data_IF_495330395533
#
_entry.id   IF_495330395533
#
_cell.length_a   1.000
_cell.length_b   1.000
_cell.length_c   1.000
_cell.angle_alpha   90.00
_cell.angle_beta   90.00
_cell.angle_gamma   90.00
#
_symmetry.space_group_name_H-M   'P 1'
#
loop_
_entity.id
_entity.type
_entity.pdbx_description
1 polymer ?
#
# COMPACT_ATOMS: atom_id res chain seq x y z
N UNK A 1 49.05 -29.99 -37.16
CA UNK A 1 49.12 -29.38 -35.25
C UNK A 1 48.33 -28.27 -35.14
N UNK A 2 47.28 -28.10 -33.77
CA UNK A 2 47.40 -29.58 -33.04
C UNK A 2 46.59 -28.51 -32.15
N UNK A 3 45.26 -28.77 -31.09
CA UNK A 3 44.72 -28.66 -30.25
C UNK A 3 45.43 -29.06 -29.14
N UNK A 4 45.13 -28.14 -28.17
CA UNK A 4 45.49 -28.10 -26.54
C UNK A 4 45.18 -27.29 -26.16
N UNK A 5 44.10 -26.41 -25.03
CA UNK A 5 44.10 -27.20 -23.44
C UNK A 5 44.78 -26.57 -22.82
N UNK A 6 44.10 -25.55 -21.93
CA UNK A 6 44.61 -25.05 -20.62
C UNK A 6 43.36 -25.20 -19.94
N UNK A 7 42.29 -25.69 -19.24
CA UNK A 7 42.33 -26.25 -18.07
C UNK A 7 42.59 -25.05 -17.29
N UNK A 8 41.49 -24.83 -16.36
CA UNK A 8 40.92 -24.12 -15.44
C UNK A 8 39.95 -25.66 -14.47
N UNK A 9 40.26 -26.23 -13.75
CA UNK A 9 39.85 -26.95 -13.00
C UNK A 9 39.50 -26.50 -11.71
N UNK A 10 37.84 -26.33 -11.77
CA UNK A 10 37.00 -27.16 -10.31
C UNK A 10 36.73 -26.56 -9.22
N UNK A 11 35.52 -27.00 -9.09
CA UNK A 11 34.71 -27.01 -7.27
C UNK A 11 33.76 -25.69 -7.64
N UNK A 12 32.34 -26.16 -7.68
CA UNK A 12 31.29 -26.57 -6.56
C UNK A 12 30.62 -26.76 -7.34
N UNK A 13 29.54 -28.17 -7.55
CA UNK A 13 28.86 -29.16 -7.37
C UNK A 13 27.49 -28.47 -7.33
N UNK A 14 26.98 -29.14 -7.44
CA UNK A 14 25.39 -29.19 -7.16
C UNK A 14 24.34 -28.12 -6.30
N UNK A 15 23.63 -27.31 -6.70
CA UNK A 15 22.12 -27.57 -6.72
C UNK A 15 21.23 -27.56 -7.62
N UNK A 16 20.60 -28.80 -7.96
CA UNK A 16 19.77 -29.02 -8.95
C UNK A 16 18.32 -28.28 -8.13
N UNK A 17 17.81 -27.89 -9.45
CA UNK A 17 16.36 -27.88 -9.84
C UNK A 17 15.34 -27.42 -8.27
N UNK A 18 14.71 -26.74 -7.40
CA UNK A 18 13.53 -26.90 -7.03
C UNK A 18 13.22 -24.79 -7.26
N UNK A 19 13.27 -24.15 -8.39
CA UNK A 19 12.38 -23.28 -8.75
C UNK A 19 11.13 -23.83 -9.02
N UNK A 20 10.23 -24.16 -8.08
CA UNK A 20 8.38 -24.00 -8.64
C UNK A 20 8.53 -22.63 -8.06
N UNK A 21 9.08 -21.45 -9.10
CA UNK A 21 8.10 -20.40 -8.79
C UNK A 21 6.94 -20.49 -9.05
N UNK A 22 5.89 -20.64 -8.32
CA UNK A 22 4.17 -20.43 -8.90
C UNK A 22 4.76 -18.64 -8.12
N UNK A 23 4.34 -17.82 -9.53
CA UNK A 23 4.48 -16.44 -9.59
C UNK A 23 3.34 -16.00 -8.79
N UNK A 24 3.54 -15.89 -7.50
CA UNK A 24 2.87 -14.41 -6.72
C UNK A 24 2.27 -13.51 -6.74
N UNK A 25 1.58 -13.38 -7.90
CA UNK A 25 1.15 -12.08 -8.49
C UNK A 25 0.07 -11.44 -7.35
N UNK A 26 0.63 -10.37 -6.94
CA UNK A 26 0.07 -9.15 -5.84
C UNK A 26 -1.07 -8.89 -6.83
N UNK A 27 -2.55 -9.18 -6.82
CA UNK A 27 -3.06 -8.23 -8.13
C UNK A 27 -3.17 -7.37 -7.81
N UNK A 28 -2.92 -6.07 -8.27
CA UNK A 28 -4.02 -4.74 -8.49
C UNK A 28 -5.06 -4.86 -9.48
N UNK A 29 -6.29 -4.79 -9.46
CA UNK A 29 -6.77 -5.11 -10.63
C UNK A 29 -6.96 -3.72 -11.34
N UNK A 30 -6.65 -3.50 -12.43
CA UNK A 30 -6.47 -2.49 -12.94
C UNK A 30 -7.87 -2.23 -13.99
N UNK A 31 -8.94 -1.12 -13.32
CA UNK A 31 -10.08 -0.90 -14.00
C UNK A 31 -10.68 -1.72 -15.58
N UNK A 32 -9.91 -1.94 -16.78
CA UNK A 32 -10.14 -1.71 -18.13
C UNK A 32 -10.47 -3.26 -18.34
N UNK A 33 -10.50 -4.25 -17.78
CA UNK A 33 -10.48 -5.51 -18.55
C UNK A 33 -12.01 -6.59 -18.26
N UNK A 34 -12.37 -6.15 -17.07
CA UNK A 34 -13.97 -6.95 -17.06
C UNK A 34 -14.96 -6.94 -17.79
N UNK A 35 -15.39 -8.18 -18.58
CA UNK A 35 -16.23 -8.14 -19.71
C UNK A 35 -17.92 -8.08 -19.37
N UNK A 36 -18.34 -8.19 -18.06
CA UNK A 36 -19.47 -8.85 -17.23
C UNK A 36 -19.46 -8.13 -16.05
N UNK A 37 -20.62 -7.70 -15.44
CA UNK A 37 -21.01 -7.18 -14.44
C UNK A 37 -20.68 -7.85 -13.09
N UNK A 38 -20.65 -7.69 -11.52
CA UNK A 38 -20.39 -8.44 -10.65
C UNK A 38 -21.99 -8.89 -10.20
N UNK A 39 -22.15 -10.05 -9.74
CA UNK A 39 -22.91 -10.87 -9.02
C UNK A 39 -23.10 -10.50 -7.57
N UNK A 40 -23.36 -9.33 -6.99
CA UNK A 40 -23.28 -8.55 -5.62
C UNK A 40 -24.18 -9.50 -4.80
N UNK A 41 -25.58 -9.86 -5.46
CA UNK A 41 -26.21 -10.70 -4.19
C UNK A 41 -25.53 -12.65 -4.07
N UNK A 42 -24.34 -12.55 -5.05
CA UNK A 42 -23.82 -13.44 -4.69
C UNK A 42 -22.36 -14.19 -3.25
N UNK A 43 -22.73 -15.19 -2.87
CA UNK A 43 -21.60 -15.19 -1.28
C UNK A 43 -20.60 -15.79 -1.88
N UNK A 44 -19.75 -15.26 -1.37
CA UNK A 44 -18.42 -15.31 -1.09
C UNK A 44 -17.64 -15.86 -0.37
N UNK A 45 -15.97 -16.23 -0.65
CA UNK A 45 -15.51 -16.89 0.38
C UNK A 45 -14.01 -16.07 0.20
N UNK A 46 -13.35 -16.12 1.61
CA UNK A 46 -12.04 -15.68 1.56
C UNK A 46 -11.28 -17.20 2.55
N UNK A 47 -9.80 -17.24 1.67
CA UNK A 47 -8.74 -18.11 2.82
C UNK A 47 -7.61 -17.08 2.46
N UNK A 48 -7.41 -16.95 3.86
CA UNK A 48 -5.81 -16.22 4.19
C UNK A 48 -4.86 -17.68 4.54
N UNK A 49 -3.96 -17.96 4.01
CA UNK A 49 -2.33 -18.93 4.34
C UNK A 49 -1.45 -18.28 4.72
N UNK A 50 -1.58 -18.40 6.30
CA UNK A 50 -0.62 -17.84 6.74
C UNK A 50 0.28 -19.07 7.05
N UNK A 51 1.64 -18.84 5.99
CA UNK A 51 2.45 -19.87 5.90
C UNK A 51 3.95 -18.91 5.97
N UNK A 52 4.83 -19.46 6.48
CA UNK A 52 6.51 -19.28 6.50
C UNK A 52 7.62 -19.86 6.29
N UNK A 53 8.17 -20.23 5.27
CA UNK A 53 8.92 -21.38 5.04
C UNK A 53 8.27 -22.66 4.96
N UNK A 54 8.96 -23.37 5.85
CA UNK A 54 8.17 -24.91 6.38
C UNK A 54 6.94 -24.86 7.39
N UNK A 55 6.92 -23.39 7.86
CA UNK A 55 5.97 -24.02 9.25
C UNK A 55 4.80 -23.20 9.28
N UNK A 56 3.52 -24.00 9.46
CA UNK A 56 2.43 -22.87 9.05
C UNK A 56 1.59 -22.65 10.57
N UNK A 57 0.99 -21.75 10.70
CA UNK A 57 0.90 -20.84 11.89
C UNK A 57 -0.46 -21.43 12.02
N UNK A 58 -0.72 -22.38 13.25
CA UNK A 58 -2.13 -22.76 13.87
C UNK A 58 -2.89 -21.89 15.13
N UNK A 59 -3.53 -22.13 15.19
CA UNK A 59 -4.32 -21.20 16.32
C UNK A 59 -4.11 -19.98 16.36
N UNK A 60 -3.91 -19.82 15.55
CA UNK A 60 -3.43 -17.90 14.91
C UNK A 60 -4.64 -16.83 15.35
N UNK A 61 -4.96 -16.30 16.24
CA UNK A 61 -6.16 -15.09 15.84
C UNK A 61 -5.95 -14.18 14.67
N UNK A 62 -7.08 -14.35 13.57
CA UNK A 62 -7.23 -13.58 12.24
C UNK A 62 -8.55 -13.08 12.72
N UNK A 63 -8.61 -11.49 12.59
CA UNK A 63 -9.58 -10.50 12.86
C UNK A 63 -9.75 -9.82 11.21
N UNK A 64 -11.55 -9.84 10.62
CA UNK A 64 -11.41 -9.41 9.29
C UNK A 64 -12.32 -8.21 9.54
N UNK A 65 -12.23 -7.19 8.88
CA UNK A 65 -13.41 -6.13 8.68
C UNK A 65 -13.60 -6.09 7.36
N UNK A 66 -14.79 -5.31 7.03
CA UNK A 66 -15.23 -5.39 5.84
C UNK A 66 -15.20 -3.46 5.71
N UNK A 67 -14.06 -3.18 4.84
CA UNK A 67 -14.00 -1.59 4.45
C UNK A 67 -14.90 -1.00 3.67
N UNK A 68 -15.30 -1.72 2.90
CA UNK A 68 -15.80 -1.41 1.73
C UNK A 68 -17.14 -2.17 0.98
N UNK A 69 -18.40 -1.48 0.47
CA UNK A 69 -19.34 -2.48 0.23
C UNK A 69 -18.90 -2.27 -1.92
N UNK A 70 -19.40 -3.41 -2.67
CA UNK A 70 -18.65 -2.93 -3.95
C UNK A 70 -20.56 -2.92 -4.37
N UNK A 71 -20.37 -2.52 -5.67
CA UNK A 71 -20.97 -1.78 -6.84
C UNK A 71 -21.17 -3.20 -7.93
N UNK A 72 -22.08 -3.46 -8.85
CA UNK A 72 -22.36 -4.12 -9.64
C UNK A 72 -21.07 -3.85 -10.94
N UNK A 73 -20.92 -2.30 -11.13
CA UNK A 73 -19.85 -2.11 -11.67
C UNK A 73 -18.45 -1.83 -11.37
N UNK A 74 -18.23 -2.72 -9.81
CA UNK A 74 -16.67 -3.05 -9.32
C UNK A 74 -16.30 -0.99 -8.69
N UNK A 75 -17.65 -0.12 -8.44
CA UNK A 75 -16.86 0.86 -7.71
C UNK A 75 -17.05 0.70 -6.08
N UNK A 76 -16.32 0.97 -5.00
CA UNK A 76 -16.11 0.97 -3.50
C UNK A 76 -16.86 2.27 -3.17
N UNK A 77 -17.67 1.61 -1.96
CA UNK A 77 -18.01 2.48 -1.02
C UNK A 77 -17.99 2.14 0.01
N UNK A 78 -16.62 2.92 0.84
CA UNK A 78 -16.08 3.08 2.19
C UNK A 78 -17.71 2.65 3.15
N UNK A 79 -17.33 1.65 4.17
CA UNK A 79 -18.44 1.15 5.19
C UNK A 79 -18.29 2.47 6.29
N UNK A 80 -19.53 2.56 6.78
CA UNK A 80 -19.81 3.44 7.88
C UNK A 80 -18.29 3.63 9.39
N UNK A 81 -17.91 2.42 9.38
CA UNK A 81 -17.18 1.74 10.35
C UNK A 81 -15.18 3.14 9.56
N UNK A 82 -15.64 3.40 8.23
CA UNK A 82 -14.28 3.58 7.74
C UNK A 82 -14.66 5.36 6.62
N UNK A 83 -15.61 5.23 6.74
CA UNK A 83 -15.95 6.71 6.12
C UNK A 83 -15.68 7.90 6.53
N UNK A 84 -15.42 8.23 7.26
CA UNK A 84 -14.59 8.91 8.09
C UNK A 84 -13.00 9.45 7.80
N UNK A 85 -12.54 8.15 7.00
CA UNK A 85 -10.85 8.34 7.47
C UNK A 85 -10.79 8.86 5.36
N UNK A 86 -12.06 9.42 4.91
CA UNK A 86 -12.07 9.74 3.51
C UNK A 86 -11.03 9.46 2.29
N UNK A 87 -10.64 7.70 2.77
CA UNK A 87 -10.14 7.09 1.71
C UNK A 87 -10.41 6.97 0.19
N UNK A 88 -9.64 7.66 -0.99
CA UNK A 88 -10.04 7.40 -2.26
C UNK A 88 -9.77 5.67 -2.82
N UNK A 89 -10.32 4.41 -2.46
CA UNK A 89 -10.66 3.56 -2.74
C UNK A 89 -10.60 3.29 -4.17
N UNK A 90 -10.89 3.86 -5.35
CA UNK A 90 -11.46 3.50 -6.25
C UNK A 90 -10.51 4.27 -7.48
N UNK A 91 -9.94 3.40 -8.78
CA UNK A 91 -9.09 3.79 -9.24
C UNK A 91 -7.48 3.66 -9.02
N UNK A 92 -7.21 2.95 -8.04
CA UNK A 92 -6.03 2.41 -7.51
C UNK A 92 -5.09 2.23 -8.96
N UNK A 93 -4.13 2.57 -8.88
CA UNK A 93 -3.13 2.25 -10.62
C UNK A 93 -1.63 1.54 -9.69
N UNK A 94 -0.99 1.51 -8.40
CA UNK A 94 -0.07 0.91 -7.86
C UNK A 94 -0.27 -0.03 -6.87
N UNK A 95 0.87 -0.71 -6.63
CA UNK A 95 1.09 -1.38 -5.30
C UNK A 95 0.97 -0.52 -4.03
N UNK A 96 1.95 0.88 -4.78
CA UNK A 96 2.33 1.43 -3.71
C UNK A 96 1.00 2.42 -2.97
N UNK A 97 0.57 3.01 -4.11
CA UNK A 97 -1.01 3.26 -3.07
C UNK A 97 -1.87 2.21 -2.46
N UNK A 98 -1.77 1.13 -3.02
CA UNK A 98 -2.70 -0.39 -2.26
C UNK A 98 -2.15 -0.36 -0.63
N UNK A 99 -0.67 0.13 -1.09
CA UNK A 99 -0.01 0.05 0.45
C UNK A 99 -0.49 1.25 1.60
N UNK A 100 -0.76 2.41 1.09
CA UNK A 100 -0.74 3.44 1.74
C UNK A 100 -2.08 3.19 2.28
N UNK A 101 -3.62 3.04 0.78
CA UNK A 101 -4.42 2.60 1.75
C UNK A 101 -4.32 1.82 2.98
N UNK A 102 -3.61 0.55 2.92
CA UNK A 102 -3.93 -0.17 4.04
C UNK A 102 -3.40 -0.14 5.04
N UNK A 103 -2.01 0.78 5.43
CA UNK A 103 -1.58 1.31 6.36
C UNK A 103 -2.60 2.80 7.17
N UNK A 104 -3.73 3.12 6.27
CA UNK A 104 -4.22 4.09 6.68
C UNK A 104 -5.08 3.31 7.71
N UNK A 105 -6.20 2.16 6.96
CA UNK A 105 -7.00 1.57 7.69
C UNK A 105 -6.74 0.90 8.69
N UNK A 106 -5.57 0.04 8.89
CA UNK A 106 -4.82 -0.45 9.85
C UNK A 106 -4.61 0.64 11.14
N UNK A 107 -4.17 1.82 10.57
CA UNK A 107 -3.84 2.95 11.45
C UNK A 107 -5.24 3.53 12.39
N UNK A 108 -6.24 3.50 10.96
CA UNK A 108 -7.79 3.84 11.84
C UNK A 108 -8.16 2.99 12.78
N UNK A 109 -8.26 1.83 12.68
CA UNK A 109 -8.92 0.44 12.83
C UNK A 109 -8.30 0.86 14.73
N UNK A 110 -7.06 0.79 14.75
CA UNK A 110 -6.12 1.28 16.47
C UNK A 110 -6.51 2.15 16.95
N UNK A 111 -6.74 3.32 16.02
CA UNK A 111 -7.60 4.87 16.64
C UNK A 111 -8.48 4.99 17.10
N UNK A 112 -9.06 4.11 16.60
CA UNK A 112 -10.62 4.10 16.97
C UNK A 112 -11.22 2.88 17.77
N UNK A 113 -10.24 2.04 17.85
CA UNK A 113 -10.47 0.58 18.62
C UNK A 113 -11.96 -0.48 17.96
N UNK A 114 -11.51 0.17 16.77
CA UNK A 114 -12.45 -0.44 16.02
C UNK A 114 -12.96 -1.92 15.89
N UNK A 115 -14.00 -3.13 16.54
CA UNK A 115 -14.04 -4.05 16.86
C UNK A 115 -14.03 -5.05 15.20
N UNK A 116 -14.03 -6.20 15.01
CA UNK A 116 -13.65 -6.82 13.99
C UNK A 116 -14.97 -7.48 13.29
N UNK A 117 -15.31 -7.81 12.03
CA UNK A 117 -16.66 -8.01 11.68
C UNK A 117 -16.58 -9.65 11.88
N UNK A 118 -15.91 -10.31 11.79
CA UNK A 118 -15.03 -11.70 11.85
C UNK A 118 -13.96 -11.82 12.83
N UNK A 119 -14.11 -12.64 13.60
CA UNK A 119 -13.26 -12.85 13.89
C UNK A 119 -12.77 -14.57 13.90
N UNK A 120 -11.53 -15.42 13.59
CA UNK A 120 -11.32 -16.93 13.78
C UNK A 120 -9.80 -17.04 13.96
N UNK A 121 -9.62 -18.43 14.23
CA UNK A 121 -8.43 -19.14 14.12
C UNK A 121 -8.40 -19.59 12.94
N UNK A 122 -6.70 -19.86 12.63
CA UNK A 122 -6.36 -20.16 11.76
C UNK A 122 -6.22 -22.08 12.22
N UNK A 123 -6.74 -22.71 10.75
CA UNK A 123 -6.43 -24.28 10.98
C UNK A 123 -4.88 -25.09 11.46
N UNK A 124 -5.00 -26.49 11.05
CA UNK A 124 -3.64 -26.46 11.32
C UNK A 124 -3.08 -26.68 9.84
N UNK A 125 -3.53 -26.20 8.96
CA UNK A 125 -2.42 -26.03 8.01
C UNK A 125 -2.25 -24.43 7.76
N UNK A 126 -2.70 -23.43 8.92
CA UNK A 126 -2.18 -22.04 8.81
C UNK A 126 -3.07 -21.07 8.16
N UNK A 127 -4.60 -21.76 7.78
CA UNK A 127 -5.43 -21.26 7.03
C UNK A 127 -6.70 -20.63 7.84
N UNK A 128 -7.00 -18.94 7.59
CA UNK A 128 -8.21 -18.74 8.08
C UNK A 128 -9.20 -18.53 6.72
N UNK A 129 -10.32 -19.34 6.91
CA UNK A 129 -11.53 -19.66 5.68
C UNK A 129 -12.34 -18.44 6.27
N UNK A 130 -13.05 -17.60 5.58
CA UNK A 130 -14.42 -16.88 5.56
C UNK A 130 -15.71 -17.34 4.40
N UNK A 131 -16.72 -17.85 4.99
CA UNK A 131 -17.64 -18.03 4.42
C UNK A 131 -18.87 -16.69 4.51
N UNK A 132 -19.72 -17.09 3.57
CA UNK A 132 -21.02 -16.45 3.39
C UNK A 132 -20.73 -14.91 3.36
N UNK A 133 -19.45 -14.38 2.88
CA UNK A 133 -19.31 -13.10 2.24
C UNK A 133 -20.10 -12.49 1.93
N UNK A 134 -20.59 -10.80 1.49
CA UNK A 134 -20.45 -10.45 0.59
C UNK A 134 -19.78 -9.85 -0.78
N UNK A 135 -20.09 -9.45 -1.86
CA UNK A 135 -18.70 -9.24 -2.40
C UNK A 135 -18.71 -7.62 -1.93
N UNK A 136 -17.44 -7.22 -1.53
CA UNK A 136 -16.31 -5.65 -1.00
C UNK A 136 -15.35 -6.00 -1.08
N UNK A 137 -14.63 -4.77 -0.43
CA UNK A 137 -13.49 -5.32 0.34
C UNK A 137 -13.17 -5.07 1.33
N UNK A 138 -12.25 -6.18 1.61
CA UNK A 138 -11.86 -6.57 3.32
C UNK A 138 -10.46 -6.36 3.50
N UNK A 139 -10.10 -6.46 4.67
CA UNK A 139 -9.06 -6.30 5.46
C UNK A 139 -9.06 -7.21 6.67
N UNK A 140 -8.15 -8.46 6.12
CA UNK A 140 -7.54 -9.10 7.59
C UNK A 140 -6.36 -8.77 8.31
N UNK A 141 -6.49 -8.82 9.72
CA UNK A 141 -5.24 -8.52 10.65
C UNK A 141 -4.88 -9.60 11.61
N UNK A 142 -3.67 -9.87 12.07
CA UNK A 142 -2.74 -11.31 12.83
C UNK A 142 -1.94 -9.83 13.38
N UNK A 143 -2.30 -11.07 14.74
CA UNK A 143 -0.80 -10.35 15.81
C UNK A 143 0.96 -11.14 15.44
N UNK A 144 1.67 -10.71 15.61
CA UNK A 144 2.97 -10.92 15.54
C UNK A 144 3.06 -12.68 16.38
N UNK A 145 3.50 -13.53 15.98
CA UNK A 145 3.67 -14.69 16.51
C UNK A 145 5.58 -15.33 16.70
N UNK A 146 5.79 -15.56 17.86
CA UNK A 146 7.07 -16.05 18.27
C UNK A 146 7.07 -17.25 18.42
N UNK A 147 7.87 -17.57 17.84
CA UNK A 147 8.17 -19.45 17.62
C UNK A 147 9.86 -19.68 17.54
N UNK A 148 10.51 -20.27 18.35
CA UNK A 148 11.39 -20.80 18.47
C UNK A 148 12.59 -19.20 18.82
N UNK A 149 11.89 -18.85 19.49
CA UNK A 149 12.80 -16.95 19.76
C UNK A 149 13.07 -16.37 18.13
N UNK A 150 12.21 -16.59 17.29
CA UNK A 150 11.97 -15.76 15.91
C UNK A 150 10.38 -15.42 15.92
N UNK A 151 10.52 -13.84 15.83
CA UNK A 151 9.44 -13.25 15.32
C UNK A 151 8.93 -13.43 13.85
N UNK A 152 7.69 -14.00 14.33
CA UNK A 152 7.27 -13.53 12.41
C UNK A 152 6.15 -12.68 12.58
N UNK A 153 6.02 -12.01 11.54
CA UNK A 153 4.94 -11.07 11.46
C UNK A 153 4.48 -11.37 9.82
N UNK A 154 2.86 -10.77 9.98
CA UNK A 154 2.48 -11.33 8.56
C UNK A 154 1.71 -10.09 7.96
N UNK A 155 1.82 -9.56 7.00
CA UNK A 155 1.32 -8.17 6.47
C UNK A 155 -0.26 -8.22 6.57
N UNK A 156 -1.17 -7.40 6.89
CA UNK A 156 -2.64 -7.34 6.49
C UNK A 156 -2.83 -7.91 5.20
N UNK A 157 -3.71 -8.60 4.75
CA UNK A 157 -4.05 -8.75 3.53
C UNK A 157 -5.07 -7.93 3.39
N UNK A 158 -5.19 -6.96 2.38
CA UNK A 158 -6.39 -6.22 1.80
C UNK A 158 -6.94 -6.65 0.65
N UNK A 159 -8.34 -7.29 -0.03
CA UNK A 159 -9.03 -8.41 -0.64
C UNK A 159 -10.08 -7.97 -1.35
N UNK A 160 -9.84 -7.98 -2.32
CA UNK A 160 -11.27 -7.26 -3.16
C UNK A 160 -11.95 -8.83 -3.26
N UNK A 161 -13.44 -8.82 -3.01
CA UNK A 161 -14.56 -9.97 -3.31
C UNK A 161 -15.54 -9.47 -4.27
N UNK A 162 -16.12 -10.38 -4.76
CA UNK A 162 -15.21 -10.93 -6.15
C UNK A 162 -13.38 -10.70 -6.01
N UNK A 163 -12.55 -11.87 -6.27
CA UNK A 163 -11.27 -11.62 -7.12
C UNK A 163 -11.41 -11.30 -8.62
N UNK A 164 -10.22 -10.84 -9.63
CA UNK A 164 -10.78 -11.04 -10.84
C UNK A 164 -9.30 -11.46 -11.66
N UNK A 165 -9.40 -12.31 -12.44
CA UNK A 165 -8.57 -12.85 -13.05
C UNK A 165 -7.70 -12.51 -13.95
N UNK A 166 -6.67 -12.41 -14.81
CA UNK A 166 -6.46 -12.22 -15.76
C UNK A 166 -6.66 -11.99 -17.51
N UNK A 167 -8.08 -12.87 -17.25
CA UNK A 167 -8.83 -13.31 -18.52
C UNK A 167 -10.22 -12.28 -18.12
N UNK A 168 -10.26 -11.96 -17.43
CA UNK A 168 -11.78 -11.07 -16.98
C UNK A 168 -12.55 -11.94 -16.23
N UNK A 169 -11.90 -13.26 -15.72
CA UNK A 169 -13.39 -13.71 -14.89
C UNK A 169 -13.28 -13.62 -13.42
N UNK A 170 -14.47 -13.58 -13.22
CA UNK A 170 -15.14 -13.15 -11.72
C UNK A 170 -14.62 -14.30 -10.93
N UNK A 171 -13.80 -14.21 -9.56
CA UNK A 171 -13.72 -15.64 -8.62
C UNK A 171 -14.38 -15.36 -7.42
N UNK A 172 -15.14 -15.70 -6.62
CA UNK A 172 -16.11 -15.73 -5.73
C UNK A 172 -15.58 -16.53 -4.40
N UNK A 173 -14.62 -17.66 -4.87
CA UNK A 173 -14.16 -18.23 -3.89
C UNK A 173 -12.24 -17.79 -4.20
N UNK A 174 -11.40 -16.87 -3.58
CA UNK A 174 -10.59 -16.07 -3.64
C UNK A 174 -9.71 -16.66 -2.27
N UNK A 175 -8.31 -17.24 -2.73
CA UNK A 175 -7.53 -17.60 -1.79
C UNK A 175 -6.02 -16.94 -2.14
N UNK A 176 -5.48 -16.07 -1.15
CA UNK A 176 -4.13 -15.51 -0.75
C UNK A 176 -3.14 -15.89 0.33
N UNK A 177 -2.08 -15.53 -0.05
CA UNK A 177 -1.25 -16.00 1.29
C UNK A 177 -0.56 -14.71 1.50
N UNK A 178 -0.78 -14.65 2.77
CA UNK A 178 -0.35 -13.56 3.41
C UNK A 178 0.99 -13.44 3.54
N UNK A 179 1.61 -12.09 3.71
CA UNK A 179 2.89 -12.04 2.97
C UNK A 179 3.70 -11.92 4.45
N UNK A 180 4.70 -12.61 4.71
CA UNK A 180 5.50 -12.85 5.98
C UNK A 180 7.05 -12.31 5.86
N UNK A 181 7.28 -12.14 7.10
CA UNK A 181 8.49 -11.37 7.28
C UNK A 181 8.75 -12.15 8.87
N UNK A 182 10.14 -12.78 8.64
CA UNK A 182 11.00 -13.36 10.01
C UNK A 182 11.96 -12.22 10.57
N UNK A 183 11.79 -12.35 11.61
CA UNK A 183 12.78 -11.42 12.62
C UNK A 183 13.86 -12.35 13.03
N UNK A 184 15.12 -12.57 13.22
CA UNK A 184 16.23 -13.22 14.18
C UNK A 184 15.45 -12.66 15.86
N UNK A 185 15.61 -13.49 16.86
CA UNK A 185 15.58 -13.10 18.13
C UNK A 185 16.52 -12.00 18.47
N UNK A 186 16.01 -11.21 19.38
CA UNK A 186 16.21 -9.69 19.46
C UNK A 186 17.38 -9.58 20.52
N UNK A 187 18.46 -8.94 20.09
CA UNK A 187 19.49 -8.55 20.73
C UNK A 187 19.53 -7.53 21.26
N UNK A 188 18.30 -6.57 22.60
CA UNK A 188 17.76 -6.05 23.19
C UNK A 188 18.47 -4.76 23.19
N UNK A 189 19.89 -4.68 22.71
CA UNK A 189 20.77 -3.20 23.33
C UNK A 189 21.48 -2.54 21.98
N UNK A 190 20.93 -2.61 20.48
CA UNK A 190 21.02 -1.34 19.88
C UNK A 190 19.63 -0.67 20.23
N UNK A 191 19.90 0.93 20.52
CA UNK A 191 18.73 1.71 19.99
C UNK A 191 18.46 2.00 18.91
N UNK A 192 17.74 2.41 18.27
CA UNK A 192 16.94 2.66 17.05
C UNK A 192 16.46 3.99 16.91
N UNK A 193 16.50 5.10 16.46
CA UNK A 193 15.87 6.55 16.26
C UNK A 193 15.02 5.82 15.40
N UNK A 194 13.20 6.44 15.62
CA UNK A 194 12.19 6.40 14.86
C UNK A 194 11.98 7.74 14.79
N UNK A 195 11.25 8.47 14.09
CA UNK A 195 11.00 9.83 13.36
C UNK A 195 9.44 9.52 12.97
N UNK A 196 8.83 11.04 13.14
CA UNK A 196 7.71 11.23 12.40
C UNK A 196 7.72 12.36 11.65
N UNK A 197 7.18 12.54 10.94
CA UNK A 197 7.16 13.88 9.44
C UNK A 197 5.84 14.09 9.37
N UNK A 198 5.73 15.46 9.52
CA UNK A 198 4.09 15.48 8.61
C UNK A 198 4.23 16.32 7.77
N UNK A 199 3.60 16.31 6.23
CA UNK A 199 3.59 16.45 5.10
C UNK A 199 2.04 16.90 4.78
N UNK A 200 2.02 18.11 3.90
CA UNK A 200 1.32 18.27 3.75
C UNK A 200 0.89 18.72 2.03
N UNK A 201 0.03 18.28 1.35
CA UNK A 201 -0.14 18.34 0.22
C UNK A 201 -1.44 18.75 -0.78
N UNK A 202 -1.11 19.66 -1.61
CA UNK A 202 -2.11 20.51 -2.52
C UNK A 202 -2.71 21.77 -1.47
N UNK A 203 -1.90 22.05 -0.53
CA UNK A 203 -2.06 23.15 0.69
C UNK A 203 -1.03 24.48 0.49
N UNK A 204 -1.17 24.81 -1.03
CA UNK A 204 -0.60 26.03 -0.92
C UNK A 204 -0.53 26.98 -0.26
N UNK A 205 -1.56 27.50 -0.04
CA UNK A 205 -1.85 28.70 0.70
C UNK A 205 -1.74 28.24 2.54
N UNK A 206 -1.66 27.30 3.12
CA UNK A 206 -1.56 26.97 4.93
C UNK A 206 -2.80 27.92 5.35
N UNK A 207 -4.01 28.28 4.37
CA UNK A 207 -4.82 29.14 5.05
C UNK A 207 -5.67 28.05 5.85
N UNK A 208 -5.88 26.98 5.50
CA UNK A 208 -5.90 25.69 5.80
C UNK A 208 -5.93 24.86 6.85
N UNK A 209 -4.68 24.99 7.25
CA UNK A 209 -3.71 24.47 8.13
C UNK A 209 -3.57 25.13 9.33
N UNK A 210 -3.78 23.99 10.73
CA UNK A 210 -3.91 24.12 11.73
C UNK A 210 -2.51 24.94 12.35
N UNK A 211 -2.40 25.33 13.24
CA UNK A 211 -0.66 25.54 13.95
C UNK A 211 -0.90 24.43 13.99
N UNK A 212 -1.07 23.46 14.84
CA UNK A 212 -0.07 22.30 15.51
C UNK A 212 -0.98 21.30 15.68
N UNK A 213 -0.91 20.59 15.17
CA UNK A 213 -0.99 19.00 15.46
C UNK A 213 -1.04 18.06 16.14
N UNK A 214 -1.93 17.72 16.61
CA UNK A 214 -1.54 16.03 17.59
C UNK A 214 -1.28 14.95 17.52
N UNK A 215 -0.12 14.44 17.54
CA UNK A 215 0.04 13.21 16.85
C UNK A 215 0.05 11.88 18.20
N UNK A 216 -0.14 10.91 18.22
CA UNK A 216 -0.38 9.86 19.15
C UNK A 216 0.22 8.54 18.64
N UNK A 217 1.29 8.20 19.23
CA UNK A 217 2.15 7.23 18.86
C UNK A 217 1.78 5.99 19.81
N UNK A 218 1.77 4.79 19.02
CA UNK A 218 1.22 3.13 19.88
C UNK A 218 2.31 2.44 19.04
N UNK A 219 2.96 1.56 20.50
CA UNK A 219 3.65 0.16 20.30
C UNK A 219 2.61 -0.78 20.48
N UNK A 220 2.83 -1.62 19.35
CA UNK A 220 2.15 -3.15 19.79
C UNK A 220 0.56 -2.70 20.34
N UNK A 221 -0.20 -1.50 19.50
CA UNK A 221 -1.45 -1.29 19.37
C UNK A 221 -2.01 -0.55 20.86
N UNK A 222 -0.56 -0.50 21.39
CA UNK A 222 -1.08 0.09 22.89
C UNK A 222 -0.92 1.88 22.87
N UNK A 223 -1.89 2.80 23.34
CA UNK A 223 -1.19 4.15 23.21
C UNK A 223 0.06 4.26 24.06
N UNK A 224 1.67 4.73 23.22
CA UNK A 224 2.36 5.36 24.13
C UNK A 224 3.37 6.85 24.21
N UNK A 225 3.05 7.18 23.51
CA UNK A 225 2.78 8.69 23.46
C UNK A 225 1.96 9.80 22.94
N UNK A 226 1.77 11.06 23.26
CA UNK A 226 1.10 12.12 22.69
C UNK A 226 2.16 13.12 22.02
N UNK A 227 2.22 13.56 21.01
CA UNK A 227 3.21 14.53 20.68
C UNK A 227 2.68 15.89 19.86
N UNK A 228 3.00 17.10 20.02
CA UNK A 228 2.37 17.96 19.21
C UNK A 228 3.74 18.36 18.12
N UNK A 229 2.71 18.40 16.67
CA UNK A 229 3.81 18.47 15.53
C UNK A 229 3.46 20.34 15.20
N UNK A 230 4.38 21.31 15.06
CA UNK A 230 3.71 22.40 14.52
C UNK A 230 5.10 23.17 13.65
N UNK A 231 4.94 24.11 13.06
CA UNK A 231 5.84 25.06 12.02
C UNK A 231 7.71 25.11 13.15
N UNK A 232 7.22 25.04 14.37
CA UNK A 232 8.46 25.40 15.42
C UNK A 232 9.35 24.04 15.14
N UNK A 233 8.85 22.72 15.43
CA UNK A 233 9.37 22.01 15.38
C UNK A 233 9.56 21.56 13.98
N UNK A 234 9.42 22.24 12.97
CA UNK A 234 9.31 21.91 11.69
C UNK A 234 8.37 20.30 10.97
N UNK A 235 7.74 20.37 12.14
CA UNK A 235 6.61 19.55 11.32
C UNK A 235 7.05 17.83 11.60
N UNK A 236 7.90 17.94 12.69
CA UNK A 236 8.80 16.73 13.09
C UNK A 236 9.10 16.29 14.79
N UNK A 237 9.59 14.79 14.72
CA UNK A 237 9.04 14.31 16.11
C UNK A 237 10.16 13.37 15.97
N UNK A 238 11.47 13.01 16.39
CA UNK A 238 12.07 11.42 17.15
C UNK A 238 11.84 11.18 18.03
N UNK A 239 12.31 10.04 18.10
CA UNK A 239 12.06 9.05 19.76
C UNK A 239 13.24 8.27 19.28
N UNK A 240 14.12 8.09 20.42
CA UNK A 240 14.61 6.41 20.34
C UNK A 240 13.91 5.52 21.01
N UNK A 241 14.21 4.69 20.47
CA UNK A 241 13.86 2.92 20.89
C UNK A 241 14.55 2.11 21.04
N UNK A 242 14.69 0.80 22.17
CA UNK A 242 15.33 -0.47 22.10
C UNK A 242 14.92 -0.78 20.98
N UNK A 243 15.75 -1.53 19.93
CA UNK A 243 15.08 -2.59 18.82
C UNK A 243 14.84 -3.77 19.37
N UNK A 244 13.18 -3.60 19.97
CA UNK A 244 12.91 -4.93 20.54
C UNK A 244 11.39 -5.54 19.78
N UNK A 245 11.96 -5.43 18.73
CA UNK A 245 10.59 -6.12 17.85
C UNK A 245 9.19 -5.31 17.86
N UNK A 246 8.95 -4.34 18.85
CA UNK A 246 7.68 -3.86 18.70
C UNK A 246 7.07 -3.14 17.71
N UNK A 247 5.87 -3.68 17.11
CA UNK A 247 5.01 -2.70 15.71
C UNK A 247 4.79 -1.50 16.55
N UNK A 248 5.35 -0.19 15.52
CA UNK A 248 5.00 1.03 15.76
C UNK A 248 4.16 1.80 14.50
N UNK A 249 3.52 2.59 15.11
CA UNK A 249 2.56 3.17 14.38
C UNK A 249 2.17 4.93 14.64
N UNK A 250 1.90 5.42 14.23
CA UNK A 250 1.51 6.93 14.55
C UNK A 250 0.42 7.62 13.94
N UNK A 251 -0.36 8.04 14.65
CA UNK A 251 -1.86 8.71 14.57
C UNK A 251 -1.64 10.22 14.53
N UNK A 252 -2.21 10.46 13.78
CA UNK A 252 -3.12 12.13 13.72
C UNK A 252 -4.67 12.37 13.78
N UNK A 253 -4.66 12.88 15.63
CA UNK A 253 -5.77 12.96 15.83
C UNK A 253 -6.59 14.59 15.38
N UNK A 254 -7.76 14.40 15.73
CA UNK A 254 -8.58 16.05 15.33
C UNK A 254 -8.32 16.50 13.89
N UNK A 255 -8.17 15.35 12.62
CA UNK A 255 -8.25 15.90 11.18
C UNK A 255 -9.05 16.37 10.90
N UNK A 256 -8.73 18.07 10.20
CA UNK A 256 -9.97 19.03 9.80
C UNK A 256 -10.25 18.23 9.00
N UNK A 257 -11.80 18.23 8.78
CA UNK A 257 -12.28 17.07 7.18
C UNK A 257 -11.95 18.19 5.91
N UNK A 258 -11.56 18.95 5.12
CA UNK A 258 -10.98 19.76 4.25
C UNK A 258 -9.79 18.92 3.97
N UNK A 259 -9.38 17.90 4.75
CA UNK A 259 -8.40 16.78 4.50
C UNK A 259 -8.46 15.63 4.61
N UNK A 260 -7.87 14.74 3.12
CA UNK A 260 -7.46 13.35 3.63
C UNK A 260 -6.02 13.13 4.15
N UNK A 261 -6.31 12.35 5.18
CA UNK A 261 -4.79 12.01 5.98
C UNK A 261 -4.63 10.28 5.77
N UNK A 262 -3.16 10.54 5.46
CA UNK A 262 -2.59 9.29 4.74
C UNK A 262 -1.26 8.81 5.78
N UNK A 263 -0.75 7.62 5.68
CA UNK A 263 0.66 7.26 6.70
C UNK A 263 1.21 6.03 5.79
N UNK A 264 2.26 6.31 5.58
CA UNK A 264 3.45 5.82 4.80
C UNK A 264 4.76 5.72 6.08
N UNK A 265 5.18 4.55 6.23
CA UNK A 265 6.13 4.24 6.55
C UNK A 265 7.61 3.81 5.72
N UNK A 266 8.66 4.29 6.04
CA UNK A 266 10.18 4.10 4.84
C UNK A 266 10.91 4.27 6.86
N UNK A 267 11.26 2.90 6.11
CA UNK A 267 12.57 2.24 7.13
C UNK A 267 11.73 2.47 8.69
N UNK A 268 12.70 3.57 8.97
CA UNK A 268 12.42 4.32 10.75
C UNK A 268 11.61 5.77 10.49
N UNK A 269 11.40 6.29 9.81
CA UNK A 269 10.26 7.41 9.14
C UNK A 269 8.69 7.16 8.98
N UNK A 270 8.19 7.58 9.81
CA UNK A 270 6.79 7.67 9.39
C UNK A 270 6.43 9.16 9.14
N UNK A 271 5.41 8.92 7.94
CA UNK A 271 5.06 10.10 7.49
C UNK A 271 3.52 10.44 7.04
N UNK A 272 3.31 11.69 7.77
CA UNK A 272 1.42 11.39 7.94
C UNK A 272 1.25 12.61 7.08
N UNK A 273 0.71 12.56 5.82
CA UNK A 273 0.08 13.20 4.88
C UNK A 273 -0.68 13.62 4.93
N UNK A 274 -1.06 14.84 5.03
CA UNK A 274 -2.46 15.41 4.67
C UNK A 274 -2.66 15.86 3.59
N UNK A 275 -3.77 15.41 2.66
CA UNK A 275 -4.14 16.05 1.29
C UNK A 275 -5.28 16.99 1.27
N UNK A 276 -5.43 18.47 1.31
CA UNK A 276 -6.53 19.07 0.68
C UNK A 276 -7.16 18.66 -0.31
N UNK A 277 -8.24 18.35 0.16
CA UNK A 277 -9.24 17.89 -0.73
C UNK A 277 -9.93 18.57 -1.87
N UNK A 278 -9.65 18.84 -3.38
CA UNK A 278 -10.58 20.39 -4.00
C UNK A 278 -11.82 20.37 -3.72
N UNK A 279 -12.21 21.30 -3.33
CA UNK A 279 -13.17 21.95 -2.82
C UNK A 279 -14.74 21.43 -3.14
N UNK A 280 -15.60 21.06 -2.02
CA UNK A 280 -16.91 20.66 -2.29
C UNK A 280 -17.60 20.91 -3.99
N UNK A 281 -18.25 19.70 -4.99
CA UNK A 281 -18.88 20.44 -5.89
C UNK A 281 -19.87 21.72 -6.24
N UNK A 282 -20.71 22.21 -4.73
CA UNK A 282 -21.12 23.37 -5.15
C UNK A 282 -20.31 24.92 -4.74
N UNK A 283 -19.17 25.28 -4.93
CA UNK A 283 -18.62 26.10 -5.39
C UNK A 283 -18.51 26.56 -6.55
N UNK A 284 -19.14 27.77 -7.05
CA UNK A 284 -19.35 28.21 -8.32
C UNK A 284 -17.53 28.00 -8.82
N UNK A 285 -16.78 27.27 -9.79
CA UNK A 285 -15.55 27.42 -10.50
C UNK A 285 -15.40 28.71 -10.84
N UNK A 286 -14.84 29.64 -10.44
CA UNK A 286 -14.42 30.57 -11.87
C UNK A 286 -13.93 30.08 -13.08
N UNK A 287 -14.18 31.52 -14.08
CA UNK A 287 -14.07 30.84 -15.75
C UNK A 287 -12.93 30.06 -15.88
N UNK A 288 -12.88 28.64 -16.46
CA UNK A 288 -11.54 28.40 -17.41
C UNK A 288 -11.17 29.35 -18.40
N UNK A 289 -10.56 30.10 -17.87
CA UNK A 289 -9.49 31.02 -18.66
C UNK A 289 -8.34 29.86 -19.01
N UNK A 290 -8.48 29.36 -20.52
CA UNK A 290 -7.36 28.39 -20.79
C UNK A 290 -6.24 28.62 -20.27
N UNK A 291 -5.38 27.35 -20.25
CA UNK A 291 -4.22 26.59 -20.80
C UNK A 291 -4.01 25.30 -20.53
N UNK A 292 -5.01 24.67 -20.93
CA UNK A 292 -4.29 23.07 -21.97
C UNK A 292 -4.09 23.39 -22.87
N UNK A 293 -2.64 24.25 -22.95
CA UNK A 293 -1.22 23.69 -23.58
C UNK A 293 -0.78 22.46 -23.42
N UNK A 294 -1.61 21.60 -24.57
CA UNK A 294 -1.00 20.23 -24.95
C UNK A 294 0.76 20.33 -25.02
N UNK A 295 1.58 19.94 -24.17
CA UNK A 295 2.89 20.06 -23.71
C UNK A 295 3.71 19.43 -24.90
N UNK A 296 2.95 17.49 -25.19
CA UNK A 296 3.30 17.10 -26.51
C UNK A 296 3.35 17.80 -27.28
N UNK A 297 1.90 18.55 -27.88
CA UNK A 297 2.13 18.96 -29.33
C UNK A 297 3.44 20.00 -29.55
N UNK A 298 3.86 20.92 -28.57
CA UNK A 298 5.05 21.53 -28.63
C UNK A 298 6.47 21.16 -28.47
N UNK A 299 6.15 19.97 -27.92
CA UNK A 299 7.56 18.78 -27.95
C UNK A 299 7.30 18.47 -29.15
N UNK A 300 6.57 17.78 -29.72
CA UNK A 300 6.52 17.65 -31.40
C UNK A 300 6.43 18.86 -32.31
N UNK A 301 6.44 19.73 -31.81
CA UNK A 301 6.64 21.01 -33.11
C UNK A 301 7.92 21.18 -33.14
N UNK A 302 8.81 21.75 -31.64
CA UNK A 302 10.56 21.59 -31.83
C UNK A 302 10.50 20.68 -32.82
N UNK A 303 10.68 18.94 -32.43
CA UNK A 303 11.28 17.70 -32.52
C UNK A 303 11.17 17.89 -34.19
N UNK A 304 10.26 17.98 -34.97
CA UNK A 304 10.27 18.69 -36.11
C UNK A 304 10.99 19.73 -36.85
N UNK A 305 10.71 20.79 -36.42
CA UNK A 305 11.48 21.91 -36.69
C UNK A 305 13.08 21.53 -36.12
N UNK A 306 13.60 20.72 -35.81
CA UNK A 306 15.21 20.87 -35.44
C UNK A 306 15.81 19.77 -36.50
N UNK A 307 14.81 18.70 -36.89
CA UNK A 307 15.50 18.02 -37.84
C UNK A 307 15.35 18.16 -38.89
N UNK A 308 14.29 19.20 -39.62
CA UNK A 308 14.39 20.24 -40.73
C UNK A 308 15.28 21.59 -40.61
N UNK A 309 16.06 22.36 -39.53
CA UNK A 309 17.17 22.70 -39.35
C UNK A 309 18.57 22.22 -40.01
N UNK A 310 18.28 20.54 -39.29
CA UNK A 310 19.70 19.43 -39.44
C UNK A 310 19.63 19.11 -40.92
N UNK A 311 18.65 19.21 -41.09
CA UNK A 311 18.54 18.44 -42.89
C UNK A 311 18.90 19.63 -43.92
N UNK A 312 18.40 21.24 -43.31
CA UNK A 312 18.78 22.13 -44.64
C UNK A 312 20.26 22.37 -43.98
N UNK A 313 21.17 22.18 -42.65
CA UNK A 313 22.43 22.38 -42.78
C UNK A 313 23.08 21.81 -43.46
N UNK A 314 23.04 20.15 -43.43
CA UNK A 314 23.46 19.15 -44.22
C UNK A 314 23.19 19.50 -46.26
N UNK A 315 22.56 19.79 -46.25
CA UNK A 315 21.89 20.45 -48.01
C UNK A 315 22.78 21.70 -48.55
N UNK A 316 22.79 22.28 -47.59
CA UNK A 316 23.75 23.88 -47.57
C UNK A 316 25.46 23.59 -47.40
N UNK A 317 25.70 22.88 -46.89
CA UNK A 317 27.42 21.97 -46.34
C UNK A 317 27.76 21.63 -47.92
N UNK A 318 26.54 20.81 -48.96
CA UNK A 318 27.15 20.24 -49.89
C UNK A 318 26.97 20.65 -51.15
N UNK A 319 26.43 22.24 -50.91
CA UNK A 319 26.62 23.17 -52.34
C UNK A 319 27.74 24.30 -52.10
N UNK A 320 28.34 24.14 -51.12
CA UNK A 320 29.80 25.10 -51.02
C UNK A 320 31.22 24.09 -50.68
N UNK A 321 30.87 22.62 -51.34
CA UNK A 321 32.46 21.92 -51.81
C UNK A 321 31.94 21.67 -53.18
#
# INVERSE_FOLDING_TARGET
>A
MGKRKIEIIAFLLCICLCLCLNPCHTQSASTTEATELIYTDKDCSLTVSYICGENKFSDMPVRMYKVAEVSADYQYTLTVSFADTGLIINGIKSVGEWNVIRSTLETHIIANSTEPDIKIMTDKNGQACFTDLKPGLYLTTTEKVILDDYIYSFDSALVALPGLEDDGTWQYEVSVNAKSAVMPPIEPDEETELKVVKLWKGDNSQKERPTEIEVEIFRDGTSYKKVMLSEENHWSYSWSVKNDGADWKVIERNIPSVYTMTVEKRGTTFILTNTLNPEDPDTPRPPHTGDTANIMLYIILMTVSGVVFVAIGFIGKRKHS
#
